data_IF_091614319901
#
_entry.id   IF_091614319901
#
_cell.length_a   1.000
_cell.length_b   1.000
_cell.length_c   1.000
_cell.angle_alpha   90.00
_cell.angle_beta   90.00
_cell.angle_gamma   90.00
#
_symmetry.space_group_name_H-M   'P 1'
#
loop_
_entity.id
_entity.type
_entity.pdbx_description
1 polymer ?
#
# COMPACT_ATOMS: atom_id res chain seq x y z
N UNK A 1 15.23 28.75 -26.69
CA UNK A 1 14.26 30.20 -26.80
C UNK A 1 13.27 29.52 -27.66
N UNK A 2 11.89 29.71 -27.35
CA UNK A 2 10.41 29.25 -27.90
C UNK A 2 10.47 29.94 -28.83
N UNK A 3 9.65 29.77 -30.06
CA UNK A 3 9.21 30.42 -30.92
C UNK A 3 8.14 31.37 -30.45
N UNK A 4 7.69 32.46 -30.99
CA UNK A 4 6.05 33.24 -30.97
C UNK A 4 5.47 32.15 -31.17
N UNK A 5 4.51 32.03 -30.33
CA UNK A 5 3.29 30.72 -30.39
C UNK A 5 3.58 29.34 -30.09
N UNK A 6 4.97 28.97 -29.75
CA UNK A 6 5.61 27.89 -29.77
C UNK A 6 4.86 27.26 -28.16
N UNK A 7 4.39 25.69 -28.27
CA UNK A 7 4.07 25.01 -27.53
C UNK A 7 5.44 24.50 -26.42
N UNK A 8 6.22 24.31 -25.29
CA UNK A 8 6.67 23.26 -25.13
C UNK A 8 6.80 22.42 -23.84
N UNK A 9 6.91 21.52 -23.98
CA UNK A 9 5.90 20.38 -23.13
C UNK A 9 7.36 20.24 -22.18
N UNK A 10 7.62 20.38 -20.91
CA UNK A 10 8.58 20.19 -20.25
C UNK A 10 8.30 18.93 -19.60
N UNK A 11 8.86 17.87 -19.72
CA UNK A 11 8.67 16.86 -19.34
C UNK A 11 9.63 16.54 -18.01
N UNK A 12 9.42 15.54 -17.11
CA UNK A 12 10.65 14.78 -16.42
C UNK A 12 11.42 15.90 -14.99
N UNK A 13 10.36 17.28 -14.70
CA UNK A 13 10.52 17.15 -13.79
C UNK A 13 10.68 16.60 -12.04
N UNK A 14 11.83 16.38 -11.62
CA UNK A 14 11.74 16.06 -10.61
C UNK A 14 11.55 16.64 -9.36
N UNK A 15 10.37 16.39 -8.65
CA UNK A 15 9.93 17.37 -7.27
C UNK A 15 10.83 16.75 -5.98
N UNK A 16 11.53 17.50 -5.82
CA UNK A 16 11.62 17.15 -4.43
C UNK A 16 11.05 17.46 -3.43
N UNK A 17 10.71 15.79 -2.94
CA UNK A 17 10.29 15.88 -1.35
C UNK A 17 10.95 15.27 0.03
N UNK A 18 10.41 15.95 0.98
CA UNK A 18 10.84 15.63 2.09
C UNK A 18 10.22 14.15 2.45
N UNK A 19 11.26 13.31 1.96
CA UNK A 19 11.25 11.81 2.91
C UNK A 19 10.93 11.70 3.80
N UNK A 20 11.60 12.08 4.93
CA UNK A 20 11.15 11.91 6.26
C UNK A 20 9.57 12.80 6.47
N UNK A 21 9.04 13.69 6.03
CA UNK A 21 8.45 14.71 6.39
C UNK A 21 7.02 13.45 6.24
N UNK A 22 7.42 12.69 5.03
CA UNK A 22 6.19 11.75 3.96
C UNK A 22 5.98 10.74 5.03
N UNK A 23 6.81 9.98 5.28
CA UNK A 23 6.94 8.73 5.96
C UNK A 23 6.54 8.98 7.70
N UNK A 24 6.69 11.00 8.18
CA UNK A 24 5.71 10.72 9.32
C UNK A 24 4.58 11.42 9.16
N UNK A 25 4.09 11.23 7.93
CA UNK A 25 2.42 11.83 7.51
C UNK A 25 1.90 10.67 8.13
N UNK A 26 0.82 11.23 9.24
CA UNK A 26 -0.17 10.02 9.96
C UNK A 26 -1.45 10.84 9.21
N UNK A 27 -1.77 12.00 8.79
CA UNK A 27 -3.26 12.39 8.19
C UNK A 27 -2.89 13.27 7.23
N UNK A 28 -3.64 13.05 5.94
CA UNK A 28 -3.87 14.04 4.75
C UNK A 28 -3.46 15.26 5.18
N UNK A 29 -2.49 15.87 4.18
CA UNK A 29 -2.61 17.63 4.47
C UNK A 29 -2.56 18.14 3.29
N UNK A 30 -3.78 19.35 3.33
CA UNK A 30 -3.91 19.74 1.80
C UNK A 30 -2.77 21.09 1.73
N UNK A 31 -2.29 21.32 0.83
CA UNK A 31 -1.04 22.35 0.46
C UNK A 31 -1.24 23.03 -0.90
N UNK A 32 -0.46 23.38 -1.50
CA UNK A 32 -0.65 24.31 -2.88
C UNK A 32 0.52 24.34 -3.38
N UNK A 33 0.66 23.83 -5.05
CA UNK A 33 1.82 23.77 -5.53
C UNK A 33 1.75 25.40 -6.56
N UNK A 34 2.79 25.57 -6.67
CA UNK A 34 3.15 27.06 -7.18
C UNK A 34 4.10 26.70 -8.31
N UNK A 35 3.61 26.93 -9.82
CA UNK A 35 4.29 27.08 -11.02
C UNK A 35 4.69 28.55 -11.05
N UNK A 36 5.72 28.99 -11.50
CA UNK A 36 6.36 30.28 -12.31
C UNK A 36 7.44 30.38 -13.12
N UNK A 37 6.81 30.54 -14.28
CA UNK A 37 7.70 30.86 -15.51
C UNK A 37 8.89 32.36 -14.97
N UNK A 38 10.01 32.30 -15.46
CA UNK A 38 10.69 33.44 -15.19
C UNK A 38 11.83 33.71 -16.40
N UNK A 39 11.83 34.75 -16.68
CA UNK A 39 12.25 35.35 -17.36
C UNK A 39 13.07 36.66 -17.35
N UNK A 40 14.93 36.52 -17.72
CA UNK A 40 15.35 37.53 -16.79
C UNK A 40 15.34 38.17 -15.93
N UNK A 41 15.10 37.41 -15.04
CA UNK A 41 14.76 38.04 -13.53
C UNK A 41 13.53 38.20 -13.09
N UNK A 42 12.29 38.13 -13.94
CA UNK A 42 11.20 38.66 -13.70
C UNK A 42 10.11 37.07 -13.86
N UNK A 43 9.62 37.33 -13.21
CA UNK A 43 8.15 36.59 -13.46
C UNK A 43 6.93 36.60 -14.21
N UNK A 44 7.12 35.99 -15.70
CA UNK A 44 6.37 36.49 -16.48
C UNK A 44 4.66 35.71 -16.68
N UNK A 45 5.20 34.37 -15.98
CA UNK A 45 3.24 33.56 -15.49
C UNK A 45 3.70 32.85 -14.19
N UNK A 46 2.23 33.32 -13.40
CA UNK A 46 2.63 32.34 -11.83
C UNK A 46 1.07 31.09 -12.19
N UNK A 47 1.14 29.95 -11.95
CA UNK A 47 -0.47 29.11 -11.55
C UNK A 47 -0.15 28.65 -10.37
N UNK A 48 -1.12 28.57 -9.69
CA UNK A 48 -0.95 27.84 -8.20
C UNK A 48 -2.33 26.78 -7.80
N UNK A 49 -1.57 25.46 -7.53
CA UNK A 49 -2.80 24.41 -7.57
C UNK A 49 -3.02 23.98 -6.33
N UNK A 50 -4.10 23.62 -6.14
CA UNK A 50 -4.62 22.86 -4.71
C UNK A 50 -3.88 21.36 -4.94
N UNK A 51 -3.50 20.94 -3.80
CA UNK A 51 -2.69 19.49 -3.79
C UNK A 51 -2.63 19.11 -2.80
N UNK A 52 -3.66 17.72 -2.49
CA UNK A 52 -3.61 16.72 -1.27
C UNK A 52 -2.37 16.06 -0.91
N UNK A 53 -1.75 15.57 0.09
CA UNK A 53 -0.94 14.73 0.58
C UNK A 53 -1.34 14.04 1.19
N UNK A 54 -1.39 12.69 0.59
CA UNK A 54 -1.85 11.61 1.60
C UNK A 54 -1.09 10.66 2.95
N UNK A 55 -1.70 10.28 3.99
CA UNK A 55 -1.07 9.79 4.57
C UNK A 55 -0.42 8.44 4.23
N UNK A 56 1.57 8.54 5.09
CA UNK A 56 1.85 7.48 4.85
C UNK A 56 1.49 6.43 4.36
N UNK A 57 0.05 5.77 5.05
CA UNK A 57 -0.51 4.45 4.70
C UNK A 57 -1.91 4.40 4.24
N UNK A 58 -1.95 5.67 3.55
CA UNK A 58 -3.27 6.00 2.74
C UNK A 58 -3.32 5.79 1.85
N UNK A 59 -4.26 4.86 0.82
CA UNK A 59 -4.36 4.84 -0.19
C UNK A 59 -5.80 5.31 -1.20
N UNK A 60 -5.47 6.10 -2.01
CA UNK A 60 -6.47 7.24 -2.74
C UNK A 60 -7.60 6.61 -3.51
N UNK A 61 -7.92 5.27 -3.50
CA UNK A 61 -8.87 4.44 -3.66
C UNK A 61 -8.76 4.08 -5.10
N UNK A 62 -9.55 3.47 -5.86
CA UNK A 62 -9.58 3.03 -7.23
C UNK A 62 -9.79 3.66 -8.22
N UNK A 63 -10.40 5.06 -7.99
CA UNK A 63 -10.28 6.04 -9.48
C UNK A 63 -9.10 6.97 -9.17
N UNK A 64 -8.49 6.92 -8.40
CA UNK A 64 -7.15 7.44 -8.17
C UNK A 64 -5.93 7.39 -9.28
N UNK A 65 -5.32 6.24 -7.87
CA UNK A 65 -4.60 4.91 -8.36
C UNK A 65 -4.38 3.69 -8.10
N UNK A 66 -5.24 2.81 -8.65
CA UNK A 66 -5.46 1.87 -8.29
C UNK A 66 -4.25 0.74 -7.86
N UNK A 67 -2.97 1.23 -8.54
CA UNK A 67 -1.50 0.18 -8.58
C UNK A 67 -1.27 0.63 -7.48
N UNK A 68 -0.98 1.83 -6.95
CA UNK A 68 -0.57 2.03 -5.50
C UNK A 68 -1.27 1.16 -4.11
N UNK A 69 -2.11 0.67 -4.59
CA UNK A 69 -2.73 -0.91 -3.41
C UNK A 69 -1.42 -1.84 -3.04
N UNK A 70 -0.61 -2.00 -4.25
CA UNK A 70 0.89 -3.38 -4.23
C UNK A 70 1.57 -2.80 -3.41
N UNK A 71 2.14 -1.53 -3.28
CA UNK A 71 2.71 -0.98 -2.87
C UNK A 71 2.55 -1.26 -1.00
N UNK A 72 1.21 -1.29 -0.88
CA UNK A 72 1.04 -2.09 0.53
C UNK A 72 0.83 -3.59 1.15
N UNK A 73 1.41 -4.29 -0.05
CA UNK A 73 1.56 -5.87 0.11
C UNK A 73 3.29 -5.56 0.51
N UNK A 74 2.98 -6.22 1.65
CA UNK A 74 4.71 -5.88 2.47
C UNK A 74 5.17 -7.26 3.16
N UNK A 75 5.98 -8.27 1.94
CA UNK A 75 5.74 -9.39 2.20
C UNK A 75 7.51 -9.77 2.82
N UNK A 76 7.76 -8.95 3.42
CA UNK A 76 9.20 -8.75 4.57
C UNK A 76 8.84 -7.67 5.89
N UNK A 77 7.45 -7.67 6.02
CA UNK A 77 7.19 -7.43 7.26
C UNK A 77 7.58 -8.48 8.37
N UNK A 78 7.83 -8.29 9.15
CA UNK A 78 8.47 -9.24 10.61
C UNK A 78 6.88 -9.91 10.96
N UNK A 79 5.36 -9.42 10.82
CA UNK A 79 4.41 -10.12 10.79
C UNK A 79 4.15 -11.02 10.11
N UNK A 80 4.69 -10.90 9.10
CA UNK A 80 4.60 -12.35 7.78
C UNK A 80 5.28 -13.44 8.63
N UNK A 81 6.32 -13.55 8.52
CA UNK A 81 7.27 -14.49 9.33
C UNK A 81 6.39 -15.33 10.57
N UNK A 82 5.84 -14.16 11.27
CA UNK A 82 4.96 -15.11 12.12
C UNK A 82 3.67 -16.23 11.77
N UNK A 83 3.44 -15.44 10.69
CA UNK A 83 2.16 -15.97 10.49
C UNK A 83 2.03 -17.44 9.33
N UNK A 84 3.81 -17.29 8.79
CA UNK A 84 4.13 -18.37 8.10
C UNK A 84 4.88 -19.17 8.81
N UNK A 85 5.10 -18.81 10.24
CA UNK A 85 6.00 -19.95 10.87
C UNK A 85 4.59 -20.66 11.64
N UNK A 86 3.71 -20.29 12.07
CA UNK A 86 2.47 -20.89 12.53
C UNK A 86 1.45 -21.82 11.21
N UNK A 87 1.46 -21.26 10.25
CA UNK A 87 0.91 -22.02 9.01
C UNK A 87 1.92 -23.62 8.67
N UNK A 88 3.30 -23.39 8.69
CA UNK A 88 4.23 -24.39 9.06
C UNK A 88 3.61 -25.19 10.36
N UNK A 89 3.67 -24.98 11.35
CA UNK A 89 3.54 -25.62 12.34
C UNK A 89 1.92 -26.14 12.03
N UNK A 90 1.02 -25.61 11.62
CA UNK A 90 -0.09 -26.49 11.23
C UNK A 90 0.18 -27.26 10.13
N UNK A 91 0.15 -27.17 9.49
CA UNK A 91 0.76 -28.03 8.29
C UNK A 91 1.25 -29.38 9.03
N UNK A 92 2.49 -29.63 9.88
CA UNK A 92 3.21 -30.33 10.44
C UNK A 92 1.90 -31.09 11.14
N UNK A 93 1.06 -30.31 12.07
CA UNK A 93 0.34 -31.23 12.90
C UNK A 93 -0.79 -31.74 11.94
N UNK A 94 -1.16 -31.57 10.85
CA UNK A 94 -1.66 -32.22 10.01
C UNK A 94 -1.05 -33.48 9.25
N UNK A 95 0.07 -33.82 9.57
CA UNK A 95 1.06 -35.03 8.88
C UNK A 95 1.23 -34.28 7.44
N UNK A 96 1.27 -32.94 7.33
CA UNK A 96 1.73 -32.90 5.95
C UNK A 96 3.47 -32.22 6.26
N UNK A 97 3.95 -32.04 4.82
CA UNK A 97 5.00 -31.24 4.72
C UNK A 97 5.01 -29.95 5.04
N UNK A 98 6.06 -29.34 6.20
CA UNK A 98 5.96 -27.92 6.93
C UNK A 98 6.67 -27.11 5.73
N UNK A 99 7.02 -26.86 4.90
CA UNK A 99 8.14 -25.82 3.88
C UNK A 99 6.84 -25.17 3.40
N UNK A 100 6.86 -23.84 3.47
CA UNK A 100 6.28 -23.02 2.75
C UNK A 100 6.77 -22.37 1.70
N UNK A 101 6.48 -23.59 0.48
CA UNK A 101 7.07 -23.70 -0.76
C UNK A 101 6.62 -22.91 -2.36
N UNK A 102 5.75 -22.76 -1.79
CA UNK A 102 4.53 -22.41 -2.91
C UNK A 102 4.21 -22.80 -3.55
N UNK A 103 4.70 -22.32 -5.32
CA UNK A 103 4.56 -23.12 -6.74
C UNK A 103 5.94 -23.95 -7.10
N UNK A 104 7.07 -23.83 -6.33
CA UNK A 104 7.85 -24.91 -6.97
C UNK A 104 6.97 -26.66 -6.69
N UNK A 105 6.19 -26.75 -5.96
CA UNK A 105 6.30 -28.49 -6.56
C UNK A 105 5.29 -28.39 -7.13
N UNK A 106 4.66 -27.61 -8.23
CA UNK A 106 3.98 -27.39 -9.18
C UNK A 106 2.71 -28.07 -9.02
N UNK A 107 2.52 -28.69 -7.96
CA UNK A 107 0.89 -28.94 -7.66
C UNK A 107 -0.03 -28.36 -7.15
N UNK A 108 -1.25 -28.39 -7.68
CA UNK A 108 -2.57 -27.50 -6.90
C UNK A 108 -2.78 -28.14 -5.90
N UNK A 109 -2.87 -29.49 -5.50
CA UNK A 109 -3.28 -29.38 -4.22
C UNK A 109 -2.14 -28.87 -2.99
N UNK A 110 -0.69 -29.04 -3.36
CA UNK A 110 0.51 -28.35 -2.55
C UNK A 110 -0.26 -26.72 -2.61
N UNK A 111 -0.31 -26.22 -3.27
CA UNK A 111 -0.54 -24.89 -3.20
C UNK A 111 -1.67 -25.12 -2.18
N UNK A 112 -2.82 -25.40 -2.45
CA UNK A 112 -4.21 -25.72 -1.46
C UNK A 112 -3.93 -25.80 -0.16
N UNK A 113 -2.72 -27.04 0.06
CA UNK A 113 -2.21 -27.26 1.52
C UNK A 113 -1.88 -25.69 2.02
N UNK A 114 -1.07 -25.40 1.70
CA UNK A 114 -0.28 -24.01 1.83
C UNK A 114 -1.45 -22.89 2.40
N UNK A 115 -2.01 -22.26 1.00
CA UNK A 115 -2.90 -21.47 1.10
C UNK A 115 -4.34 -22.08 2.57
N UNK A 116 -4.46 -22.99 2.22
CA UNK A 116 -5.20 -23.49 3.97
C UNK A 116 -4.69 -23.65 5.04
N UNK A 117 -3.45 -23.36 5.02
CA UNK A 117 -2.67 -23.48 6.12
C UNK A 117 -2.46 -21.93 7.01
N UNK A 118 -2.25 -20.82 5.51
CA UNK A 118 -2.16 -19.46 6.13
C UNK A 118 -3.68 -18.76 6.41
N UNK A 119 -4.36 -19.25 6.35
CA UNK A 119 -6.07 -18.89 6.13
C UNK A 119 -6.00 -19.32 7.82
N UNK A 120 -5.79 -20.65 7.97
CA UNK A 120 -6.29 -20.86 9.83
C UNK A 120 -5.41 -20.15 10.28
N UNK A 121 -3.92 -20.07 10.07
CA UNK A 121 -2.85 -19.37 10.49
C UNK A 121 -3.55 -18.18 11.25
N UNK A 122 -4.13 -17.23 9.62
CA UNK A 122 -4.77 -15.65 10.19
C UNK A 122 -5.80 -16.02 10.87
N UNK A 123 -6.88 -16.62 10.78
CA UNK A 123 -8.07 -17.04 11.23
C UNK A 123 -7.69 -17.20 12.55
N UNK A 124 -7.12 -17.80 13.02
CA UNK A 124 -6.96 -18.20 14.90
C UNK A 124 -6.06 -16.85 15.32
N UNK A 125 -5.76 -16.14 14.37
CA UNK A 125 -5.44 -14.58 14.91
C UNK A 125 -6.80 -13.89 16.07
N UNK A 126 -7.77 -14.25 15.74
CA UNK A 126 -8.56 -13.94 16.15
C UNK A 126 -9.07 -11.82 15.85
N UNK A 127 -8.74 -11.23 15.25
CA UNK A 127 -8.67 -10.05 14.27
C UNK A 127 -10.22 -9.80 14.11
N UNK A 128 -10.50 -8.66 15.04
CA UNK A 128 -12.00 -8.34 14.98
C UNK A 128 -12.41 -7.26 13.30
N UNK A 129 -13.59 -7.61 12.84
CA UNK A 129 -13.19 -6.31 11.99
C UNK A 129 -13.89 -5.33 11.84
N UNK A 130 -13.00 -4.69 11.22
CA UNK A 130 -13.31 -2.81 11.37
C UNK A 130 -14.06 -2.80 10.25
N UNK A 131 -15.21 -1.69 10.60
CA UNK A 131 -16.15 -1.40 9.03
C UNK A 131 -15.40 -0.14 8.38
N UNK A 132 -14.76 -0.21 7.17
CA UNK A 132 -14.12 0.51 6.28
C UNK A 132 -14.81 1.80 5.83
N UNK A 133 -14.47 2.51 5.50
CA UNK A 133 -15.47 4.07 5.70
C UNK A 133 -16.46 3.79 4.72
N UNK A 134 -17.08 4.89 4.26
CA UNK A 134 -18.52 5.01 3.14
C UNK A 134 -17.85 5.27 2.05
N UNK A 135 -17.40 4.52 0.95
CA UNK A 135 -16.98 4.42 -0.60
C UNK A 135 -15.30 4.70 -0.61
N UNK A 136 -15.06 3.83 0.61
CA UNK A 136 -13.15 3.40 0.27
C UNK A 136 -12.88 2.69 -0.73
N UNK A 137 -13.93 2.46 -1.86
CA UNK A 137 -13.07 2.01 -3.06
C UNK A 137 -13.21 2.92 -3.78
N UNK A 138 -13.95 4.35 -3.99
CA UNK A 138 -13.63 4.94 -4.76
C UNK A 138 -12.94 6.42 -3.89
N UNK A 139 -13.35 6.86 -2.79
CA UNK A 139 -12.19 8.12 -2.00
C UNK A 139 -11.11 7.44 -1.12
N UNK A 140 -11.10 6.06 -1.13
CA UNK A 140 -9.62 5.62 -0.72
C UNK A 140 -9.85 5.39 1.04
N UNK A 141 -8.32 4.40 1.44
CA UNK A 141 -8.99 4.50 3.11
C UNK A 141 -7.38 4.21 3.34
N UNK A 142 -7.00 4.66 4.96
CA UNK A 142 -5.89 4.46 5.75
C UNK A 142 -6.35 2.63 5.63
N UNK A 143 -4.81 2.03 5.38
CA UNK A 143 -4.51 0.49 5.11
C UNK A 143 -3.72 0.46 6.53
N UNK A 144 -3.90 -0.73 7.61
CA UNK A 144 -3.13 -1.43 8.64
C UNK A 144 -2.37 -2.43 7.76
N UNK A 145 -0.92 -1.96 7.97
CA UNK A 145 0.14 -2.98 7.75
C UNK A 145 0.43 -4.01 8.33
N UNK A 146 0.80 -5.29 7.87
CA UNK A 146 0.76 -6.30 8.83
C UNK A 146 1.03 -6.62 10.33
N UNK A 147 1.94 -5.57 10.45
CA UNK A 147 2.66 -5.68 11.91
C UNK A 147 1.37 -5.10 12.71
N UNK A 148 0.84 -4.22 12.51
CA UNK A 148 -0.49 -3.28 12.62
C UNK A 148 -1.68 -4.33 13.02
N UNK A 149 -2.14 -4.86 11.95
CA UNK A 149 -3.01 -6.04 12.01
C UNK A 149 -3.10 -6.82 13.36
N UNK A 150 -1.87 -7.54 13.31
CA UNK A 150 -1.12 -8.51 14.33
C UNK A 150 -1.16 -7.77 15.38
N UNK A 151 -0.73 -7.01 15.90
CA UNK A 151 -0.49 -6.55 17.20
C UNK A 151 -2.09 -5.80 17.34
N UNK A 152 -2.96 -5.22 17.05
CA UNK A 152 -3.75 -4.35 17.16
C UNK A 152 -5.03 -5.59 17.05
N UNK A 153 -5.21 -6.31 16.63
CA UNK A 153 -5.99 -7.39 16.14
C UNK A 153 -7.47 -6.91 15.62
N UNK A 154 -7.20 -6.18 14.40
CA UNK A 154 -8.13 -5.45 14.30
C UNK A 154 -7.65 -5.20 12.32
N UNK A 155 -8.99 -5.32 11.86
CA UNK A 155 -8.81 -5.51 10.20
C UNK A 155 -9.83 -4.86 9.46
N UNK A 156 -9.74 -4.00 8.32
CA UNK A 156 -10.77 -3.92 7.35
C UNK A 156 -10.56 -4.99 6.22
N UNK A 157 -11.84 -5.27 5.38
CA UNK A 157 -11.35 -6.09 4.47
C UNK A 157 -10.37 -6.08 3.42
N UNK A 158 -9.70 -5.08 3.36
CA UNK A 158 -8.70 -4.31 2.64
C UNK A 158 -7.85 -4.65 3.45
N UNK A 159 -7.54 -4.50 4.97
CA UNK A 159 -6.52 -5.19 5.32
C UNK A 159 -6.17 -6.33 5.40
N UNK A 160 -6.90 -7.03 5.71
CA UNK A 160 -7.00 -8.48 5.43
C UNK A 160 -6.54 -9.07 4.31
N UNK A 161 -7.24 -8.33 3.00
CA UNK A 161 -6.59 -8.58 2.46
C UNK A 161 -5.04 -8.21 1.31
N UNK A 162 -4.28 -7.38 2.03
CA UNK A 162 -3.35 -7.13 1.85
C UNK A 162 -2.34 -7.74 2.54
N UNK A 163 -2.99 -8.24 4.12
CA UNK A 163 -2.48 -9.02 5.10
C UNK A 163 -2.15 -10.98 3.91
N UNK A 164 -2.80 -10.94 3.43
CA UNK A 164 -2.76 -12.63 2.60
C UNK A 164 -2.41 -11.99 1.31
N UNK A 165 -1.86 -10.61 0.46
CA UNK A 165 -1.23 -10.54 -0.55
C UNK A 165 0.02 -11.10 -0.26
N UNK A 166 0.44 -10.59 0.82
CA UNK A 166 1.83 -10.61 1.38
C UNK A 166 2.50 -11.68 1.83
#
# INVERSE_FOLDING_TARGET
MVAPEGVVSVKDRDLELDGNFLLNLSDAVRGTITISVESEGLVIAEDTRPVELLAYNEWGGAGYMPELLAAFSMPNDPAIDRVLRDASLILRKAGKSDGIDGYKSRSRERVWEVATAIYTAIANLGISYAVPPARFEQDGQKIRLPSQVLENRVATCLDSTMLFAA
#
